data_IF_133245488291
#
_entry.id   IF_133245488291
#
_cell.length_a   1.000
_cell.length_b   1.000
_cell.length_c   1.000
_cell.angle_alpha   90.00
_cell.angle_beta   90.00
_cell.angle_gamma   90.00
#
_symmetry.space_group_name_H-M   'P 1'
#
loop_
_entity.id
_entity.type
_entity.pdbx_description
1 polymer ?
#
# COMPACT_ATOMS: atom_id res chain seq x y z
N UNK A 1 13.29 44.79 38.83
CA UNK A 1 12.65 43.40 39.10
C UNK A 1 11.44 42.79 38.07
N UNK A 2 12.19 42.44 36.77
CA UNK A 2 11.29 42.33 35.62
C UNK A 2 11.44 41.65 34.85
N UNK A 3 12.39 41.14 34.63
CA UNK A 3 12.95 39.70 33.73
C UNK A 3 12.74 38.82 34.09
N UNK A 4 11.89 37.96 35.12
CA UNK A 4 11.69 36.65 35.05
C UNK A 4 10.40 35.71 34.72
N UNK A 5 9.57 36.42 34.03
CA UNK A 5 8.29 35.65 33.41
C UNK A 5 8.30 35.82 32.52
N UNK A 6 9.17 35.17 31.18
CA UNK A 6 8.96 35.14 30.06
C UNK A 6 9.62 33.88 29.71
N UNK A 7 10.31 32.74 30.66
CA UNK A 7 10.76 31.43 30.49
C UNK A 7 9.64 30.20 30.49
N UNK A 8 9.02 30.20 30.63
CA UNK A 8 7.73 29.41 31.29
C UNK A 8 6.58 28.82 30.50
N UNK A 9 6.69 29.34 29.08
CA UNK A 9 5.91 29.06 28.34
C UNK A 9 6.39 28.30 26.78
N UNK A 10 7.50 27.22 26.92
CA UNK A 10 8.00 26.23 26.29
C UNK A 10 7.50 24.61 26.89
N UNK A 11 6.36 25.00 27.70
CA UNK A 11 5.95 23.07 28.15
C UNK A 11 5.91 23.01 26.27
N UNK A 12 5.96 21.59 26.12
CA UNK A 12 5.91 21.17 25.31
C UNK A 12 4.81 20.27 25.16
N UNK A 13 3.87 20.42 23.98
CA UNK A 13 2.88 19.55 23.53
C UNK A 13 3.01 18.66 23.40
N UNK A 14 3.46 17.44 24.22
CA UNK A 14 3.88 16.26 23.94
C UNK A 14 2.89 15.71 23.83
N UNK A 15 2.13 16.09 22.61
CA UNK A 15 1.19 15.22 22.24
C UNK A 15 1.43 13.89 21.93
N UNK A 16 1.08 12.57 22.44
CA UNK A 16 1.25 11.07 22.29
C UNK A 16 0.97 11.33 20.76
N UNK A 17 1.90 10.80 19.91
CA UNK A 17 2.03 10.43 18.62
C UNK A 17 1.02 9.20 18.40
N UNK A 18 0.26 9.61 17.72
CA UNK A 18 -0.89 8.81 16.97
C UNK A 18 -0.05 7.22 15.95
N UNK A 19 -0.96 6.07 16.30
CA UNK A 19 -0.41 4.92 15.09
C UNK A 19 -0.83 5.18 13.95
N UNK A 20 -0.73 5.25 12.82
CA UNK A 20 -1.49 5.30 11.33
C UNK A 20 -1.72 3.95 10.84
N UNK A 21 -3.04 3.47 10.22
CA UNK A 21 -3.61 2.40 9.74
C UNK A 21 -3.55 2.77 8.48
N UNK A 22 -2.77 1.86 7.45
CA UNK A 22 -3.33 1.93 6.15
C UNK A 22 -4.19 0.92 5.46
N UNK A 23 -5.43 1.26 4.95
CA UNK A 23 -6.27 0.38 4.51
C UNK A 23 -6.56 0.29 3.11
N UNK A 24 -6.89 -0.50 1.98
CA UNK A 24 -7.15 -0.01 0.71
C UNK A 24 -8.34 0.43 -0.19
N UNK A 25 -9.32 0.56 1.48
CA UNK A 25 -10.51 1.26 0.61
C UNK A 25 -10.75 2.51 1.37
N UNK A 26 -12.08 3.20 1.29
CA UNK A 26 -12.39 4.92 1.83
C UNK A 26 -13.49 3.77 3.35
N UNK A 27 -14.56 2.87 2.26
CA UNK A 27 -15.11 2.30 2.95
C UNK A 27 -14.38 1.78 4.16
N UNK A 28 -13.95 0.65 4.20
CA UNK A 28 -13.42 0.03 5.32
C UNK A 28 -12.37 0.94 6.48
N UNK A 29 -11.47 2.19 6.00
CA UNK A 29 -11.15 3.17 6.78
C UNK A 29 -12.23 3.63 7.24
N UNK A 30 -13.86 4.15 7.05
CA UNK A 30 -14.37 4.98 7.99
C UNK A 30 -14.68 4.03 8.81
N UNK A 31 -15.19 2.82 8.75
CA UNK A 31 -15.54 1.48 9.62
C UNK A 31 -14.92 1.29 10.43
N UNK A 32 -13.45 0.95 10.28
CA UNK A 32 -12.33 1.10 11.25
C UNK A 32 -12.02 2.22 12.14
N UNK A 33 -12.45 3.34 11.78
CA UNK A 33 -11.82 4.94 12.33
C UNK A 33 -13.10 4.85 13.29
N UNK A 34 -14.20 4.42 13.46
CA UNK A 34 -15.24 4.00 14.21
C UNK A 34 -14.67 3.49 15.64
N UNK A 35 -14.01 2.43 15.28
CA UNK A 35 -13.52 1.10 16.14
C UNK A 35 -12.31 1.39 16.76
N UNK A 36 -11.38 2.31 16.25
CA UNK A 36 -10.20 2.18 17.03
C UNK A 36 -9.72 3.86 17.71
N UNK A 37 -10.72 4.78 18.10
CA UNK A 37 -10.64 5.63 19.04
C UNK A 37 -9.81 6.46 18.72
N UNK A 38 -9.17 7.75 19.09
CA UNK A 38 -8.23 8.40 19.29
C UNK A 38 -6.12 8.35 18.97
N UNK A 39 -6.60 7.37 19.42
CA UNK A 39 -4.82 6.94 19.31
C UNK A 39 -4.46 6.74 18.48
N UNK A 40 -5.76 6.33 17.11
CA UNK A 40 -5.26 6.06 15.87
C UNK A 40 -5.83 6.90 14.84
N UNK A 41 -5.17 7.05 13.63
CA UNK A 41 -5.37 7.98 12.38
C UNK A 41 -5.30 6.86 11.22
N UNK A 42 -6.64 6.37 10.75
CA UNK A 42 -6.84 5.52 9.38
C UNK A 42 -7.05 6.34 8.09
N UNK A 43 -6.49 5.90 7.27
CA UNK A 43 -6.16 6.02 5.81
C UNK A 43 -6.58 5.08 4.89
N UNK A 44 -6.78 5.05 3.84
CA UNK A 44 -7.13 4.68 2.90
C UNK A 44 -5.95 5.36 1.49
N UNK A 45 -5.62 4.21 0.93
CA UNK A 45 -4.54 4.07 -0.07
C UNK A 45 -5.33 4.12 -1.18
N UNK A 46 -6.58 3.99 -1.49
CA UNK A 46 -7.83 3.87 -2.69
C UNK A 46 -7.12 2.33 -3.47
N UNK A 47 -6.96 1.54 -3.08
CA UNK A 47 -6.34 0.49 -3.95
C UNK A 47 -4.65 0.86 -4.32
N UNK A 48 -4.32 0.16 -5.47
CA UNK A 48 -3.13 0.05 -5.44
C UNK A 48 -2.46 1.64 -5.54
N UNK A 49 -1.46 1.85 -5.24
CA UNK A 49 -0.82 3.07 -5.79
C UNK A 49 0.74 3.17 -6.30
N UNK A 50 1.02 1.65 -6.67
CA UNK A 50 2.29 1.72 -7.53
C UNK A 50 2.01 -0.12 -8.48
N UNK A 51 2.12 0.10 -9.31
CA UNK A 51 2.02 -0.22 -10.38
C UNK A 51 2.95 -0.27 -11.52
N UNK A 52 3.14 -1.90 -12.68
CA UNK A 52 3.81 -1.62 -14.02
C UNK A 52 3.28 -0.16 -14.70
N UNK A 53 4.15 0.69 -15.98
CA UNK A 53 3.60 1.24 -16.57
C UNK A 53 2.79 0.60 -17.82
N UNK A 54 1.88 1.47 -17.90
CA UNK A 54 0.92 1.48 -19.06
C UNK A 54 1.42 0.77 -20.18
N UNK A 55 2.59 2.20 -20.32
CA UNK A 55 2.94 1.93 -22.16
C UNK A 55 3.82 1.61 -22.68
N UNK A 56 4.16 0.71 -21.73
CA UNK A 56 6.03 -0.34 -22.09
C UNK A 56 5.66 -1.54 -21.75
N UNK A 57 6.67 -2.21 -21.53
CA UNK A 57 6.75 -3.95 -21.06
C UNK A 57 6.81 -3.61 -19.59
N UNK A 58 8.32 -2.97 -19.59
CA UNK A 58 8.22 -3.13 -18.04
C UNK A 58 8.48 -4.01 -17.03
N UNK A 59 9.19 -4.68 -17.63
CA UNK A 59 10.12 -6.15 -17.37
C UNK A 59 11.16 -6.25 -17.92
N UNK A 60 12.60 -6.81 -17.00
CA UNK A 60 13.92 -6.85 -17.56
C UNK A 60 13.89 -8.49 -17.34
N UNK A 61 13.97 -8.71 -19.12
CA UNK A 61 13.66 -10.36 -19.07
C UNK A 61 14.77 -10.88 -19.12
N UNK A 62 15.85 -10.18 -18.96
CA UNK A 62 17.23 -10.60 -18.95
C UNK A 62 17.89 -11.20 -17.54
N UNK A 63 17.15 -10.07 -17.17
CA UNK A 63 17.72 -10.27 -15.57
C UNK A 63 16.56 -10.87 -14.63
N UNK A 64 15.89 -11.57 -14.82
CA UNK A 64 15.10 -12.71 -13.93
C UNK A 64 14.01 -12.44 -13.94
N UNK A 65 13.31 -11.65 -14.97
CA UNK A 65 11.85 -11.21 -15.35
C UNK A 65 11.65 -10.19 -14.62
N UNK A 66 12.37 -8.95 -13.34
CA UNK A 66 12.36 -8.01 -12.83
C UNK A 66 11.27 -6.69 -13.36
N UNK A 67 10.25 -7.28 -12.23
CA UNK A 67 9.65 -5.56 -13.18
C UNK A 67 9.90 -4.48 -12.14
N UNK A 68 10.04 -3.42 -13.18
CA UNK A 68 10.18 -1.53 -12.74
C UNK A 68 8.94 -0.63 -12.69
N UNK A 69 8.17 -1.04 -10.97
CA UNK A 69 7.13 -0.46 -10.68
C UNK A 69 7.64 0.97 -10.84
N UNK A 70 5.90 1.46 -11.04
CA UNK A 70 6.11 3.46 -11.24
C UNK A 70 4.74 3.52 -10.09
N UNK A 71 4.81 4.49 -10.00
CA UNK A 71 3.56 5.10 -9.35
C UNK A 71 2.24 5.67 -10.18
N UNK A 72 1.34 4.81 -9.77
CA UNK A 72 0.22 5.37 -10.89
C UNK A 72 -0.15 6.58 -10.76
N UNK A 73 -0.36 7.16 -12.03
CA UNK A 73 -0.72 8.68 -12.41
C UNK A 73 -1.87 8.59 -11.80
N UNK A 74 -2.00 10.23 -11.52
CA UNK A 74 -2.94 10.76 -9.98
C UNK A 74 -2.87 9.99 -8.85
N UNK A 75 -1.88 9.32 -8.48
CA UNK A 75 -1.91 8.69 -7.14
C UNK A 75 -0.67 9.91 -6.11
N UNK A 76 0.16 9.74 -6.76
CA UNK A 76 1.33 10.88 -6.08
C UNK A 76 0.76 11.69 -5.12
N UNK A 77 -0.40 12.16 -4.60
CA UNK A 77 -1.10 12.69 -4.35
C UNK A 77 -1.22 12.13 -2.67
N UNK A 78 -1.88 11.02 -2.60
CA UNK A 78 -2.60 10.15 -1.74
C UNK A 78 -1.15 9.24 -0.87
N UNK A 79 -0.22 9.05 -1.91
CA UNK A 79 0.90 8.44 -1.34
C UNK A 79 2.03 9.40 -1.22
N UNK A 80 1.85 10.87 -1.34
CA UNK A 80 2.54 11.90 -0.53
C UNK A 80 1.83 12.18 0.73
N UNK A 81 0.59 11.98 0.97
CA UNK A 81 -0.18 12.47 1.96
C UNK A 81 -0.14 11.24 3.34
N UNK A 82 -0.21 10.23 2.37
CA UNK A 82 0.35 8.60 3.52
C UNK A 82 1.78 9.39 3.84
N UNK A 83 2.68 9.06 3.20
CA UNK A 83 4.16 9.55 3.72
C UNK A 83 4.60 10.36 4.53
N UNK A 84 3.28 11.59 4.77
CA UNK A 84 3.25 13.05 5.41
C UNK A 84 2.89 12.22 6.36
N UNK A 85 1.83 11.94 6.53
CA UNK A 85 1.24 11.32 7.79
C UNK A 85 1.98 10.02 8.87
N UNK A 86 2.56 9.09 7.82
CA UNK A 86 3.61 8.39 8.34
C UNK A 86 4.49 9.02 9.24
N UNK A 87 5.47 10.00 8.62
CA UNK A 87 6.33 11.09 9.45
C UNK A 87 6.51 11.27 10.76
N UNK A 88 4.75 11.44 11.03
CA UNK A 88 4.08 11.93 12.50
C UNK A 88 3.75 10.92 13.19
N UNK A 89 3.86 9.82 12.53
CA UNK A 89 3.12 8.60 13.13
C UNK A 89 4.19 8.05 14.10
N UNK A 90 4.18 7.35 15.64
CA UNK A 90 4.61 6.71 16.22
C UNK A 90 4.83 4.87 15.40
N UNK A 91 3.75 4.68 14.91
CA UNK A 91 3.82 3.31 14.23
C UNK A 91 3.17 3.07 12.99
N UNK A 92 3.16 2.55 11.92
CA UNK A 92 2.58 2.37 10.73
C UNK A 92 2.30 0.65 10.92
N UNK A 93 0.28 0.62 10.47
CA UNK A 93 0.26 -0.69 10.59
C UNK A 93 -0.54 -0.89 9.01
N UNK A 94 -0.28 -1.60 8.11
CA UNK A 94 -0.49 -1.99 7.05
C UNK A 94 -1.84 -2.85 7.42
N UNK A 95 -3.14 -2.09 6.64
CA UNK A 95 -4.54 -3.14 6.93
C UNK A 95 -5.25 -3.70 5.92
N UNK A 96 -4.21 -3.60 4.69
CA UNK A 96 -4.84 -4.70 3.57
C UNK A 96 -5.38 -5.76 3.46
N UNK A 97 -6.06 -6.19 2.60
CA UNK A 97 -6.64 -7.67 3.11
C UNK A 97 -5.85 -8.75 2.88
N UNK A 98 -5.94 -9.86 3.66
CA UNK A 98 -5.31 -11.31 3.81
C UNK A 98 -5.24 -12.64 2.81
N UNK A 99 -4.83 -11.31 1.62
CA UNK A 99 -4.76 -12.03 -0.01
C UNK A 99 -3.17 -11.33 -0.63
N UNK A 100 -3.01 -12.56 -1.57
CA UNK A 100 -1.79 -11.95 -2.33
C UNK A 100 -1.83 -10.34 -2.59
N UNK A 101 -2.91 -10.19 -3.25
CA UNK A 101 -2.95 -8.73 -3.87
C UNK A 101 -3.06 -7.42 -2.35
N UNK A 102 -3.10 -7.42 -1.45
CA UNK A 102 -3.47 -6.66 -0.12
C UNK A 102 -2.32 -6.61 0.10
N UNK A 103 -1.78 -7.98 0.40
CA UNK A 103 0.09 -8.18 0.17
C UNK A 103 0.80 -7.46 -0.33
N UNK A 104 0.76 -7.36 -1.54
CA UNK A 104 1.20 -6.32 -2.35
C UNK A 104 0.92 -4.94 -2.13
N UNK A 105 -0.27 -4.84 -1.87
CA UNK A 105 -0.39 -2.90 -1.72
C UNK A 105 0.48 -2.76 -0.46
N UNK A 106 0.00 -3.28 0.61
CA UNK A 106 0.97 -3.47 1.80
C UNK A 106 2.49 -3.15 1.26
N UNK A 107 3.17 -4.32 0.96
CA UNK A 107 4.50 -4.30 0.64
C UNK A 107 4.83 -2.90 -0.22
N UNK A 108 4.49 -2.87 -1.07
CA UNK A 108 4.60 -1.16 -1.75
C UNK A 108 4.73 -0.16 -0.99
N UNK A 109 3.58 0.20 -0.64
CA UNK A 109 3.61 1.43 0.61
C UNK A 109 4.30 1.28 1.64
N UNK A 110 4.67 0.50 2.66
CA UNK A 110 5.61 0.00 3.05
C UNK A 110 6.78 0.65 2.26
N UNK A 111 7.23 -0.14 1.53
CA UNK A 111 8.65 0.19 1.01
C UNK A 111 8.85 2.21 0.61
N UNK A 112 7.68 2.58 0.28
CA UNK A 112 7.81 3.77 -0.19
C UNK A 112 7.90 4.95 0.97
N UNK A 113 7.05 4.30 2.27
CA UNK A 113 7.19 4.79 3.31
C UNK A 113 8.75 4.89 3.96
N UNK A 114 8.89 3.64 4.16
CA UNK A 114 10.10 3.19 4.80
C UNK A 114 11.45 4.50 3.79
N UNK A 115 11.48 4.11 2.55
CA UNK A 115 12.28 5.43 1.69
C UNK A 115 12.18 6.65 2.11
N UNK A 116 11.48 7.43 2.78
CA UNK A 116 11.23 8.41 2.77
C UNK A 116 11.08 8.94 4.28
N UNK A 117 10.63 7.79 5.21
CA UNK A 117 10.93 8.04 6.48
C UNK A 117 11.28 6.80 7.55
N UNK A 118 12.40 6.30 7.39
CA UNK A 118 13.85 5.13 7.58
C UNK A 118 13.30 4.68 9.34
N UNK A 119 13.08 5.77 9.99
CA UNK A 119 12.83 5.54 11.59
C UNK A 119 11.70 5.18 12.19
N UNK A 120 10.15 4.75 11.28
CA UNK A 120 8.96 4.51 11.65
C UNK A 120 9.10 3.26 11.30
N UNK A 121 8.38 2.68 12.45
CA UNK A 121 8.13 1.15 12.49
C UNK A 121 6.78 0.71 11.43
N UNK A 122 7.27 0.04 10.95
CA UNK A 122 5.83 -0.41 9.81
C UNK A 122 5.36 -2.12 10.17
N UNK A 123 4.72 -2.41 10.60
CA UNK A 123 3.82 -3.48 10.69
C UNK A 123 2.76 -3.63 10.20
N UNK A 124 2.26 -5.27 9.68
CA UNK A 124 1.05 -5.96 8.99
C UNK A 124 0.52 -6.27 10.34
N UNK A 125 -0.78 -5.95 10.01
CA UNK A 125 -1.92 -5.91 10.71
C UNK A 125 -3.22 -6.93 9.63
N UNK A 126 -3.97 -8.25 10.10
CA UNK A 126 -4.37 -8.84 9.24
C UNK A 126 -5.66 -9.25 10.37
N UNK A 127 -7.03 -9.03 9.82
CA UNK A 127 -8.14 -9.79 10.30
C UNK A 127 -9.34 -10.04 9.44
N UNK A 128 -10.05 -10.82 9.17
CA UNK A 128 -11.16 -11.72 8.25
C UNK A 128 -12.35 -10.88 8.48
N UNK A 129 -12.70 -10.25 9.60
CA UNK A 129 -13.61 -9.47 9.84
C UNK A 129 -13.80 -8.21 10.19
N UNK A 130 -14.19 -7.05 10.09
CA UNK A 130 -14.24 -5.44 10.39
C UNK A 130 -14.89 -5.55 12.10
N UNK A 131 -14.60 -6.01 12.93
CA UNK A 131 -15.24 -5.98 14.43
C UNK A 131 -14.44 -5.17 15.21
N UNK A 132 -14.80 -4.69 16.55
CA UNK A 132 -13.76 -4.24 17.26
C UNK A 132 -12.69 -4.93 17.69
N UNK A 133 -12.96 -6.18 18.06
CA UNK A 133 -12.19 -7.22 18.71
C UNK A 133 -11.71 -8.12 18.15
N UNK A 134 -11.57 -8.63 16.84
CA UNK A 134 -10.62 -8.56 15.50
C UNK A 134 -9.76 -8.10 15.37
N UNK A 135 -10.46 -6.14 15.42
CA UNK A 135 -9.32 -5.02 14.90
C UNK A 135 -8.41 -5.15 16.13
N UNK A 136 -8.54 -5.29 17.63
CA UNK A 136 -7.56 -5.36 18.42
C UNK A 136 -6.92 -6.22 18.30
N UNK A 137 -7.62 -7.68 18.36
CA UNK A 137 -6.66 -8.97 18.22
C UNK A 137 -5.59 -8.45 17.71
N UNK A 138 -5.80 -7.95 15.96
CA UNK A 138 -5.14 -8.06 15.06
C UNK A 138 -3.71 -6.90 15.46
N UNK A 139 -4.00 -5.56 16.15
CA UNK A 139 -3.36 -4.77 16.28
C UNK A 139 -2.24 -5.14 17.60
N UNK A 140 -2.78 -6.33 18.73
CA UNK A 140 -2.20 -6.58 19.27
C UNK A 140 -1.20 -7.73 18.65
N UNK A 141 -1.16 -8.53 17.66
CA UNK A 141 -0.02 -9.82 17.18
C UNK A 141 -0.46 -9.29 15.65
N UNK A 142 0.59 -7.99 15.62
CA UNK A 142 1.35 -7.64 14.38
C UNK A 142 2.32 -8.72 14.13
N UNK A 143 2.28 -8.86 12.35
CA UNK A 143 3.37 -9.67 11.91
C UNK A 143 4.28 -8.64 10.91
N UNK A 144 4.88 -9.28 10.19
CA UNK A 144 6.05 -8.89 8.82
C UNK A 144 5.44 -9.35 7.73
N UNK A 145 5.38 -8.81 6.43
CA UNK A 145 5.01 -9.12 5.59
C UNK A 145 5.11 -10.06 4.73
N UNK A 146 4.16 -10.79 4.67
CA UNK A 146 4.37 -12.46 3.52
C UNK A 146 4.77 -12.08 2.20
N UNK A 147 6.50 -12.49 2.29
CA UNK A 147 7.08 -12.12 1.05
C UNK A 147 6.65 -13.26 -0.30
N UNK A 148 6.25 -14.58 0.44
CA UNK A 148 5.59 -15.08 -0.43
C UNK A 148 4.70 -14.84 -1.19
N UNK A 149 3.43 -14.28 -0.51
CA UNK A 149 2.69 -13.82 -1.12
C UNK A 149 2.53 -12.51 -1.83
N UNK A 150 3.46 -11.44 -2.03
CA UNK A 150 4.07 -10.54 -2.42
C UNK A 150 4.87 -11.16 -3.88
N UNK A 151 5.59 -12.22 -3.95
CA UNK A 151 5.88 -13.04 -4.84
C UNK A 151 5.31 -13.56 -5.83
N UNK A 152 4.24 -13.87 -5.27
CA UNK A 152 3.32 -15.03 -5.73
C UNK A 152 2.33 -13.72 -6.77
N UNK A 153 2.23 -12.33 -6.60
CA UNK A 153 1.25 -11.48 -6.61
C UNK A 153 2.52 -10.89 -8.06
N UNK A 154 3.53 -10.44 -7.86
CA UNK A 154 4.31 -10.22 -8.42
C UNK A 154 4.96 -11.15 -9.61
N UNK A 155 4.85 -12.24 -9.83
CA UNK A 155 5.16 -13.29 -10.83
C UNK A 155 3.78 -13.47 -11.69
N UNK A 156 2.29 -13.08 -11.04
CA UNK A 156 1.34 -13.13 -11.97
C UNK A 156 1.02 -11.99 -12.52
N UNK A 157 1.76 -11.01 -12.07
CA UNK A 157 1.60 -9.21 -12.57
C UNK A 157 2.55 -9.66 -13.68
N UNK A 158 4.04 -10.08 -13.40
CA UNK A 158 4.94 -10.31 -14.55
C UNK A 158 3.93 -11.07 -15.77
N UNK A 159 3.78 -12.31 -15.53
CA UNK A 159 2.87 -13.57 -16.00
C UNK A 159 1.86 -12.20 -17.53
N UNK A 160 0.85 -11.95 -16.94
CA UNK A 160 -0.09 -11.29 -17.60
C UNK A 160 0.31 -10.17 -18.33
N UNK A 161 1.28 -9.62 -17.72
CA UNK A 161 1.96 -8.50 -18.76
C UNK A 161 2.83 -9.13 -19.99
N UNK A 162 3.44 -9.83 -20.25
CA UNK A 162 4.22 -10.58 -20.91
C UNK A 162 3.17 -11.44 -21.60
N UNK A 163 2.47 -12.19 -21.41
CA UNK A 163 1.06 -12.19 -22.12
C UNK A 163 0.31 -11.63 -22.89
N UNK A 164 0.03 -10.32 -22.37
CA UNK A 164 -0.81 -8.99 -22.54
C UNK A 164 0.14 -8.50 -23.79
N UNK A 165 1.09 -8.04 -23.78
CA UNK A 165 2.37 -7.22 -24.53
C UNK A 165 2.77 -8.35 -25.90
N UNK A 166 2.83 -9.69 -25.56
CA UNK A 166 3.09 -10.05 -26.75
C UNK A 166 2.21 -11.02 -27.65
N UNK A 167 0.97 -11.23 -26.93
CA UNK A 167 -0.31 -11.80 -27.60
C UNK A 167 -0.74 -10.43 -28.40
N UNK A 168 -1.81 -9.69 -27.68
CA UNK A 168 -2.57 -8.52 -28.29
C UNK A 168 -2.80 -8.19 -29.38
N UNK A 169 -1.17 -7.68 -30.15
CA UNK A 169 -0.71 -7.12 -31.28
C UNK A 169 -0.74 -8.14 -32.13
N UNK A 170 -0.87 -9.32 -31.66
CA UNK A 170 -0.85 -10.34 -32.56
C UNK A 170 -2.41 -10.34 -33.27
N UNK A 171 -3.36 -10.24 -32.31
CA UNK A 171 -4.72 -10.64 -32.37
C UNK A 171 -4.96 -9.65 -32.85
N UNK A 172 -4.87 -8.05 -32.96
CA UNK A 172 -4.50 -6.94 -33.75
C UNK A 172 -4.44 -6.66 -34.92
N UNK A 173 -3.31 -8.10 -35.62
CA UNK A 173 -2.74 -7.77 -37.15
C UNK A 173 -3.92 -8.79 -37.57
N UNK A 174 -4.05 -10.23 -36.95
CA UNK A 174 -4.77 -10.97 -37.56
C UNK A 174 -6.35 -11.29 -37.66
N UNK A 175 -6.63 -10.67 -36.50
CA UNK A 175 -8.42 -10.36 -36.38
C UNK A 175 -8.50 -9.22 -36.16
N UNK A 176 -8.65 -8.36 -35.19
CA UNK A 176 -9.10 -7.12 -35.22
C UNK A 176 -8.82 -6.69 -34.00
N UNK A 177 -8.39 -4.66 -34.31
CA UNK A 177 -7.95 -3.97 -33.31
C UNK A 177 -8.98 -3.75 -32.05
N UNK A 178 -8.03 -3.48 -31.13
CA UNK A 178 -8.74 -3.06 -29.45
C UNK A 178 -9.21 -4.68 -29.17
N UNK A 179 -8.79 -5.80 -30.04
CA UNK A 179 -9.01 -6.69 -28.72
C UNK A 179 -7.44 -7.54 -28.20
N UNK A 180 -7.97 -7.75 -27.02
CA UNK A 180 -7.13 -8.16 -25.69
C UNK A 180 -6.77 -9.76 -25.13
N UNK A 181 -5.24 -9.84 -25.32
CA UNK A 181 -5.12 -11.46 -24.46
C UNK A 181 -4.71 -10.93 -23.43
N UNK A 182 -5.54 -12.40 -23.03
CA UNK A 182 -5.27 -12.34 -21.41
C UNK A 182 -5.16 -13.69 -20.61
N UNK A 183 -4.44 -14.23 -19.65
CA UNK A 183 -4.66 -15.19 -18.99
C UNK A 183 -5.74 -16.32 -18.88
N UNK A 184 -7.09 -15.15 -18.40
CA UNK A 184 -7.75 -16.19 -18.34
C UNK A 184 -9.19 -16.23 -19.64
N UNK A 185 -8.85 -14.96 -20.17
CA UNK A 185 -9.26 -14.97 -21.56
C UNK A 185 -9.38 -15.92 -22.57
N UNK A 186 -8.03 -16.38 -22.75
CA UNK A 186 -7.39 -17.50 -23.78
C UNK A 186 -7.57 -18.67 -23.53
N UNK A 187 -8.20 -18.72 -21.53
CA UNK A 187 -8.53 -20.56 -21.72
C UNK A 187 -10.13 -20.73 -22.10
N UNK A 188 -10.62 -20.11 -22.37
CA UNK A 188 -12.31 -19.92 -22.66
C UNK A 188 -12.94 -19.79 -24.10
#
# INVERSE_FOLDING_TARGET
>A
METNLKIEKKEKNNSKKKKLVIVESPAKAKTINRYLGADYIVKSSMGHLIDLPRSRMAIDIDNGFEPEYITIRGRAKILNELKKEAKKSEEVLLAADDDREGESIAWHIGNKIRGASSSVPIKRIVFHEITKDALNEAIEKPRDIDIAKVNAQKARRVLDRLIGYNLSPLLWEKIKRGLSAGRVQNVA
#
